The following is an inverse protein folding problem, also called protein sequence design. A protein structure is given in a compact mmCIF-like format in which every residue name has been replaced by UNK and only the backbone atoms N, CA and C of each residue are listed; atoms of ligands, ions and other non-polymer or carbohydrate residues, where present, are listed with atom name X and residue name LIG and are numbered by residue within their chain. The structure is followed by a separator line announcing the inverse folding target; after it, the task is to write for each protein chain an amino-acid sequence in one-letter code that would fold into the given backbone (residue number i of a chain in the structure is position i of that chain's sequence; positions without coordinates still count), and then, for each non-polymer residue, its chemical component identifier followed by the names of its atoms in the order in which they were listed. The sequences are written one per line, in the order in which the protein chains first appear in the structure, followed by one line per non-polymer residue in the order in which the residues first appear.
data_IF_273194537904
#
_entry.id   IF_273194537904
#
_cell.length_a   1.000
_cell.length_b   1.000
_cell.length_c   1.000
_cell.angle_alpha   90.00
_cell.angle_beta   90.00
_cell.angle_gamma   90.00
#
_symmetry.space_group_name_H-M   'P 1'
#
loop_
_entity.id
_entity.type
_entity.pdbx_description
1 polymer ?
#
# COMPACT_ATOMS: atom_id res chain seq x y z
N UNK A 1 9.67 2.08 28.95
CA UNK A 1 9.34 0.89 27.98
C UNK A 1 10.60 0.53 27.52
N UNK A 2 10.92 -0.64 28.08
CA UNK A 2 12.15 -1.75 28.01
C UNK A 2 12.16 -1.85 26.18
N UNK A 3 13.46 -1.33 26.15
CA UNK A 3 13.97 -1.73 24.59
C UNK A 3 14.08 -3.34 24.49
N UNK A 4 12.80 -4.00 23.61
CA UNK A 4 12.63 -4.68 23.23
C UNK A 4 14.20 -5.27 22.70
N UNK A 5 15.13 -6.53 23.36
CA UNK A 5 16.01 -7.02 22.40
C UNK A 5 15.87 -7.71 21.35
N UNK A 6 15.51 -7.02 20.38
CA UNK A 6 15.68 -7.31 19.06
C UNK A 6 15.00 -6.48 17.88
N UNK A 7 14.85 -6.79 16.60
CA UNK A 7 14.45 -6.31 15.38
C UNK A 7 13.20 -5.34 15.75
N UNK A 8 12.84 -4.12 15.03
CA UNK A 8 11.49 -3.13 15.20
C UNK A 8 10.42 -3.62 15.00
N UNK A 9 10.57 -4.47 13.74
CA UNK A 9 9.27 -5.00 13.45
C UNK A 9 8.57 -6.23 14.07
N UNK A 10 9.34 -6.68 14.79
CA UNK A 10 8.85 -7.89 16.11
C UNK A 10 7.79 -7.34 16.80
N UNK A 11 7.42 -5.88 16.82
CA UNK A 11 6.57 -5.19 17.64
C UNK A 11 5.40 -5.13 17.08
N UNK A 12 5.42 -5.69 15.75
CA UNK A 12 3.89 -5.64 14.67
C UNK A 12 3.10 -7.20 14.86
N UNK A 13 4.24 -8.24 15.75
CA UNK A 13 3.94 -9.78 14.72
C UNK A 13 2.14 -9.82 15.65
N UNK A 14 2.38 -9.97 17.36
CA UNK A 14 1.11 -9.77 18.04
C UNK A 14 -0.29 -8.88 17.72
N UNK A 15 0.16 -7.43 17.51
CA UNK A 15 -0.96 -6.64 17.02
C UNK A 15 -1.87 -7.25 15.61
N UNK A 16 -0.96 -7.57 14.38
CA UNK A 16 -1.28 -8.33 13.38
C UNK A 16 -2.54 -9.43 13.39
N UNK A 17 -1.97 -10.16 14.49
CA UNK A 17 -2.73 -11.89 14.66
C UNK A 17 -4.01 -11.25 15.51
N UNK A 18 -3.76 -10.10 16.61
CA UNK A 18 -4.99 -9.82 17.33
C UNK A 18 -6.16 -9.18 16.48
N UNK A 19 -5.31 -7.81 15.49
CA UNK A 19 -6.27 -7.26 14.76
C UNK A 19 -7.26 -8.61 13.48
N UNK A 20 -6.29 -9.67 13.08
CA UNK A 20 -7.01 -10.69 12.13
C UNK A 20 -7.78 -11.24 13.31
N UNK A 21 -7.64 -11.83 14.27
CA UNK A 21 -8.63 -12.14 15.31
C UNK A 21 -10.11 -11.51 15.58
N UNK A 22 -9.77 -10.10 15.68
CA UNK A 22 -10.65 -9.32 16.07
C UNK A 22 -11.81 -8.76 14.28
N UNK A 23 -11.17 -9.27 12.93
CA UNK A 23 -11.71 -9.36 12.08
C UNK A 23 -12.28 -10.75 11.17
N UNK A 24 -12.19 -11.83 12.35
CA UNK A 24 -13.06 -13.08 11.92
C UNK A 24 -12.24 -14.33 11.28
N UNK A 25 -10.65 -13.72 11.75
CA UNK A 25 -9.56 -14.62 11.20
C UNK A 25 -8.94 -14.32 9.83
N UNK A 26 -9.39 -12.97 8.80
CA UNK A 26 -8.86 -12.60 7.75
C UNK A 26 -9.50 -11.12 7.67
N UNK A 27 -8.56 -10.57 6.62
CA UNK A 27 -8.41 -9.43 6.42
C UNK A 27 -7.56 -9.02 5.26
N UNK A 28 -8.12 -7.66 4.65
CA UNK A 28 -7.08 -7.54 3.40
C UNK A 28 -5.62 -6.74 4.19
N UNK A 29 -4.81 -6.56 3.71
CA UNK A 29 -3.35 -6.21 4.11
C UNK A 29 -3.62 -4.84 4.36
N UNK A 30 -3.71 -3.92 3.59
CA UNK A 30 -4.11 -2.81 3.61
C UNK A 30 -5.20 -2.22 5.29
N UNK A 31 -6.64 -3.13 5.07
CA UNK A 31 -6.89 -2.78 6.33
C UNK A 31 -6.73 -3.17 7.61
N UNK A 32 -5.65 -4.51 7.32
CA UNK A 32 -5.12 -5.10 8.84
C UNK A 32 -3.70 -4.00 9.07
N UNK A 33 -3.10 -3.15 8.22
CA UNK A 33 -2.21 -2.51 8.40
C UNK A 33 -2.65 -1.35 9.00
N UNK A 34 -3.97 -0.43 8.47
CA UNK A 34 -4.08 0.56 9.22
C UNK A 34 -4.88 0.66 10.70
N UNK A 35 -5.50 -0.52 10.56
CA UNK A 35 -5.88 -1.03 12.27
C UNK A 35 -4.68 -1.46 13.10
N UNK A 36 -3.86 -1.92 12.66
CA UNK A 36 -2.62 -2.15 13.23
C UNK A 36 -1.70 -0.93 13.95
N UNK A 37 -1.80 0.06 12.76
CA UNK A 37 -1.28 1.62 13.39
C UNK A 37 -2.33 2.15 13.85
N UNK A 38 -3.53 2.27 13.68
CA UNK A 38 -4.33 3.03 14.99
C UNK A 38 -4.28 2.34 16.26
N UNK A 39 -4.53 0.80 16.50
CA UNK A 39 -4.51 0.23 17.28
C UNK A 39 -3.08 0.45 18.45
N UNK A 40 -1.80 0.50 17.83
CA UNK A 40 -0.72 1.09 18.07
C UNK A 40 -0.47 2.22 18.90
N UNK A 41 -1.30 3.33 18.26
CA UNK A 41 -1.21 4.67 18.50
C UNK A 41 -0.24 5.50 17.66
N UNK A 42 0.21 4.62 16.45
CA UNK A 42 1.64 5.31 15.79
C UNK A 42 1.31 6.80 15.43
N UNK A 43 2.27 7.71 15.64
CA UNK A 43 1.97 8.92 15.22
C UNK A 43 2.51 9.24 13.87
N UNK A 44 1.61 10.47 13.68
CA UNK A 44 1.69 10.50 12.38
C UNK A 44 3.27 10.93 11.64
N UNK A 45 3.98 11.59 12.74
CA UNK A 45 5.18 11.60 12.32
C UNK A 45 6.32 10.22 11.95
N UNK A 46 5.74 9.47 12.75
CA UNK A 46 6.65 7.81 12.65
C UNK A 46 5.99 7.38 11.50
N UNK A 47 4.65 7.49 10.66
CA UNK A 47 3.81 6.67 9.77
C UNK A 47 4.87 7.54 8.34
N UNK A 48 5.45 9.06 8.39
CA UNK A 48 5.67 9.48 7.93
C UNK A 48 7.31 8.90 7.33
N UNK A 49 7.59 8.56 8.06
CA UNK A 49 9.27 7.67 8.16
C UNK A 49 9.59 6.71 6.83
N UNK A 50 10.93 7.15 6.00
CA UNK A 50 10.98 6.36 5.05
C UNK A 50 12.24 5.94 4.38
N UNK A 51 11.93 4.93 4.15
CA UNK A 51 13.62 3.93 3.75
C UNK A 51 14.39 5.04 2.47
N UNK A 52 15.13 4.58 2.32
CA UNK A 52 16.65 5.03 1.52
C UNK A 52 15.97 5.81 -0.07
N UNK A 53 15.34 4.51 -0.21
CA UNK A 53 14.28 4.35 -1.66
C UNK A 53 12.81 4.80 -1.91
N UNK A 54 12.83 5.68 -0.64
CA UNK A 54 11.59 6.75 -0.57
C UNK A 54 10.06 5.47 -0.38
N UNK A 55 10.23 4.48 0.16
CA UNK A 55 9.03 3.46 0.66
C UNK A 55 9.02 3.70 1.69
N UNK A 56 7.68 3.05 2.72
CA UNK A 56 7.15 3.76 3.88
C UNK A 56 7.82 2.57 4.62
N UNK A 57 8.82 3.09 5.90
CA UNK A 57 9.48 2.60 6.53
C UNK A 57 8.66 1.70 7.43
N UNK A 58 7.68 2.03 8.33
CA UNK A 58 6.37 1.34 8.65
C UNK A 58 5.80 0.73 8.14
N UNK A 59 5.66 0.58 6.83
CA UNK A 59 4.52 -0.59 6.16
C UNK A 59 5.78 -1.43 5.99
N UNK A 60 6.97 -1.54 5.43
CA UNK A 60 7.98 -2.03 5.22
C UNK A 60 7.95 -3.37 7.18
N UNK A 61 7.94 -2.22 7.77
CA UNK A 61 8.45 -3.48 8.78
C UNK A 61 6.77 -3.72 8.89
N UNK A 62 6.15 -3.88 8.92
CA UNK A 62 4.66 -4.58 8.85
C UNK A 62 4.97 -5.80 8.32
N UNK A 63 5.20 -5.49 6.45
CA UNK A 63 5.59 -6.61 5.88
C UNK A 63 6.47 -7.97 6.78
N UNK A 64 7.42 -7.01 7.24
CA UNK A 64 8.50 -7.95 7.48
C UNK A 64 7.67 -8.79 8.92
N UNK A 65 6.86 -8.44 9.33
CA UNK A 65 5.97 -8.88 10.54
C UNK A 65 5.64 -10.10 9.83
N UNK A 66 4.39 -9.84 8.98
CA UNK A 66 3.90 -10.29 8.42
C UNK A 66 4.92 -11.57 7.83
N UNK A 67 5.48 -11.42 7.11
CA UNK A 67 6.77 -12.51 6.62
C UNK A 67 7.19 -13.59 7.52
N UNK A 68 7.66 -13.27 8.66
CA UNK A 68 7.83 -13.71 10.23
C UNK A 68 6.80 -14.99 10.19
N UNK A 69 5.43 -14.08 10.41
CA UNK A 69 4.45 -14.94 10.76
C UNK A 69 4.15 -16.20 9.78
N UNK A 70 4.13 -15.68 8.82
CA UNK A 70 3.97 -16.42 7.59
C UNK A 70 4.90 -18.01 7.61
N UNK A 71 6.37 -17.54 7.51
CA UNK A 71 7.33 -18.56 7.63
C UNK A 71 6.95 -19.70 8.83
N UNK A 72 6.37 -19.05 10.42
CA UNK A 72 6.11 -19.60 11.23
C UNK A 72 4.83 -20.80 10.97
N UNK A 73 4.08 -20.55 10.23
CA UNK A 73 2.98 -20.95 9.62
C UNK A 73 1.73 -20.61 10.59
N UNK A 74 2.12 -19.06 10.95
CA UNK A 74 0.46 -18.50 12.03
C UNK A 74 -0.18 -17.70 10.82
N UNK A 75 0.32 -17.27 9.73
CA UNK A 75 0.09 -16.51 8.75
C UNK A 75 -0.22 -17.31 7.06
N UNK A 76 -1.60 -17.41 6.39
CA UNK A 76 -1.63 -18.07 4.99
C UNK A 76 -1.94 -16.64 4.38
N UNK A 77 -2.22 -17.01 2.89
CA UNK A 77 -2.27 -15.99 2.45
C UNK A 77 -3.88 -16.75 1.18
N UNK A 78 -4.84 -16.47 1.75
CA UNK A 78 -6.27 -16.74 1.26
C UNK A 78 -6.68 -16.60 -0.82
N UNK A 79 -6.31 -15.21 -0.48
CA UNK A 79 -5.73 -14.81 -1.98
C UNK A 79 -4.74 -13.58 -1.92
N UNK A 80 -4.56 -13.14 -3.08
CA UNK A 80 -3.28 -11.78 -3.69
C UNK A 80 -4.30 -10.63 -2.82
N UNK A 81 -3.09 -10.58 -1.58
CA UNK A 81 -3.64 -9.18 -0.66
C UNK A 81 -4.48 -9.41 0.58
N UNK A 82 -4.43 -10.86 0.39
CA UNK A 82 -5.72 -11.18 1.64
C UNK A 82 -4.54 -11.72 2.63
N UNK A 83 -4.57 -11.63 4.17
CA UNK A 83 -3.92 -12.06 5.10
C UNK A 83 -4.93 -13.14 5.92
N UNK A 84 -4.66 -14.60 6.64
CA UNK A 84 -5.56 -15.49 6.71
C UNK A 84 -4.92 -16.01 8.18
N UNK A 85 -5.07 -16.14 9.56
CA UNK A 85 -4.95 -16.72 10.40
C UNK A 85 -5.16 -18.48 9.98
N UNK A 86 -3.74 -19.34 10.31
CA UNK A 86 -4.20 -20.46 10.29
C UNK A 86 -4.35 -21.27 11.21
N UNK A 87 -5.08 -22.38 11.58
CA UNK A 87 -5.75 -23.15 12.52
C UNK A 87 -4.77 -22.64 13.63
N UNK A 88 -3.70 -23.08 13.75
CA UNK A 88 -2.76 -22.94 14.74
C UNK A 88 -2.68 -21.91 15.59
N UNK A 89 -2.82 -20.30 14.37
CA UNK A 89 -2.73 -19.20 15.18
C UNK A 89 -4.01 -18.89 15.53
N UNK A 90 -5.00 -19.67 14.99
CA UNK A 90 -6.74 -19.10 15.24
C UNK A 90 -6.72 -19.57 16.94
N UNK A 91 -5.94 -20.57 17.55
CA UNK A 91 -5.89 -21.58 18.63
C UNK A 91 -4.70 -21.32 19.78
N UNK A 92 -3.74 -20.49 19.35
CA UNK A 92 -3.01 -20.37 19.93
C UNK A 92 -3.14 -18.91 20.91
N UNK A 93 -2.75 -18.79 21.95
CA UNK A 93 -2.95 -17.46 22.52
C UNK A 93 -1.35 -16.88 22.16
N UNK A 94 -0.78 -16.64 22.09
CA UNK A 94 0.50 -15.75 21.64
C UNK A 94 0.84 -14.98 22.70
N UNK A 95 2.09 -14.71 23.12
CA UNK A 95 2.44 -13.96 24.01
C UNK A 95 4.04 -13.41 23.65
N UNK A 96 4.30 -12.38 23.92
CA UNK A 96 5.76 -11.62 23.54
C UNK A 96 6.85 -13.09 23.46
N UNK A 97 7.05 -14.09 24.80
CA UNK A 97 8.01 -15.42 23.97
C UNK A 97 7.85 -15.88 22.95
N UNK A 98 6.89 -16.19 22.61
CA UNK A 98 6.13 -17.06 21.05
C UNK A 98 6.80 -15.95 20.11
N UNK A 99 6.79 -14.68 20.12
CA UNK A 99 7.54 -13.75 18.93
C UNK A 99 8.94 -14.10 18.95
N UNK A 100 9.41 -13.47 20.45
CA UNK A 100 11.28 -14.19 20.26
C UNK A 100 11.58 -15.23 19.87
N UNK A 101 11.03 -16.83 19.49
CA UNK A 101 11.33 -17.83 19.97
C UNK A 101 10.81 -18.05 17.82
N UNK A 102 9.65 -17.56 17.66
CA UNK A 102 9.68 -17.37 15.93
C UNK A 102 10.77 -17.00 15.32
N UNK A 103 10.73 -15.73 15.73
CA UNK A 103 11.98 -14.99 15.36
C UNK A 103 13.25 -15.81 15.43
N UNK A 104 13.61 -16.49 16.57
CA UNK A 104 14.98 -17.50 16.08
C UNK A 104 14.52 -18.55 15.90
N UNK A 105 13.13 -19.04 15.24
CA UNK A 105 13.38 -20.38 14.63
C UNK A 105 13.32 -20.06 12.89
N UNK A 106 12.42 -19.17 12.88
CA UNK A 106 12.63 -18.68 10.85
C UNK A 106 14.24 -18.16 11.02
N UNK A 107 14.73 -17.20 11.56
CA UNK A 107 16.29 -17.26 10.87
C UNK A 107 17.24 -17.47 10.79
N UNK A 108 17.08 -19.14 12.12
CA UNK A 108 17.47 -20.45 11.42
C UNK A 108 18.08 -21.44 10.24
N UNK A 109 16.82 -21.05 9.92
CA UNK A 109 16.15 -21.46 8.37
C UNK A 109 16.76 -20.63 7.21
N UNK A 110 17.21 -19.49 7.65
CA UNK A 110 17.86 -18.34 6.67
C UNK A 110 19.25 -18.52 6.81
N UNK A 111 19.40 -18.93 7.94
CA UNK A 111 21.28 -18.54 7.81
C UNK A 111 22.02 -20.00 7.04
N UNK A 112 21.43 -21.34 6.95
CA UNK A 112 22.22 -22.56 5.93
C UNK A 112 22.21 -21.46 4.87
N UNK A 113 22.20 -20.28 4.59
CA UNK A 113 22.49 -19.76 3.22
C UNK A 113 22.93 -18.67 3.04
N UNK A 114 23.01 -17.87 4.24
CA UNK A 114 24.39 -16.87 4.25
C UNK A 114 25.63 -16.53 5.38
N UNK A 115 26.86 -16.08 4.49
CA UNK A 115 27.90 -16.21 5.60
C UNK A 115 28.58 -15.14 6.63
N UNK A 116 29.07 -15.29 7.83
CA UNK A 116 29.79 -14.72 8.75
C UNK A 116 29.50 -13.44 9.12
N UNK A 117 28.42 -13.01 8.95
CA UNK A 117 28.27 -11.46 9.49
C UNK A 117 27.38 -11.63 11.00
N UNK A 118 27.75 -10.51 11.59
CA UNK A 118 26.76 -10.46 13.35
C UNK A 118 25.63 -10.27 12.57
N UNK A 119 24.88 -11.24 13.65
CA UNK A 119 23.50 -11.31 13.58
C UNK A 119 22.48 -9.65 14.03
N UNK A 120 22.99 -8.99 14.53
CA UNK A 120 22.52 -7.50 15.13
C UNK A 120 22.48 -6.68 13.28
N UNK A 121 23.55 -6.36 12.89
CA UNK A 121 23.74 -5.78 11.90
C UNK A 121 23.23 -6.35 10.81
N UNK A 122 22.90 -7.33 10.22
CA UNK A 122 22.19 -8.33 9.04
C UNK A 122 20.93 -7.82 9.17
N UNK A 123 20.16 -8.00 10.88
CA UNK A 123 18.80 -7.55 10.94
C UNK A 123 18.49 -6.72 10.49
N UNK A 124 19.37 -5.35 10.80
CA UNK A 124 18.93 -3.85 10.84
C UNK A 124 19.50 -3.61 8.80
N UNK A 125 20.40 -4.09 8.43
CA UNK A 125 19.91 -4.12 6.97
C UNK A 125 18.82 -4.87 6.35
N UNK A 126 18.76 -5.83 6.45
CA UNK A 126 17.38 -6.80 6.19
C UNK A 126 16.02 -5.90 6.16
N UNK A 127 15.92 -4.90 7.61
CA UNK A 127 14.69 -4.05 7.74
C UNK A 127 14.58 -3.08 6.79
N UNK A 128 15.81 -2.67 6.93
CA UNK A 128 16.08 -1.56 5.96
C UNK A 128 15.90 -1.80 4.14
N UNK A 129 16.25 -2.82 3.65
CA UNK A 129 15.98 -3.57 2.48
C UNK A 129 14.66 -4.15 2.12
N UNK A 130 14.26 -3.67 1.40
CA UNK A 130 12.70 -3.90 0.85
C UNK A 130 12.64 -5.69 0.55
N UNK A 131 11.49 -6.22 0.93
CA UNK A 131 11.36 -7.79 0.78
C UNK A 131 11.24 -7.90 -0.60
N UNK A 132 11.95 -9.16 -1.31
CA UNK A 132 12.72 -8.92 -2.78
C UNK A 132 11.42 -9.90 -3.87
N UNK A 133 10.35 -9.82 -2.98
CA UNK A 133 8.73 -10.32 -3.48
C UNK A 133 8.29 -9.03 -4.40
N UNK A 134 8.73 -7.99 -3.94
CA UNK A 134 8.34 -5.85 -4.39
C UNK A 134 9.24 -6.24 -5.76
N UNK A 135 10.30 -6.94 -6.27
CA UNK A 135 11.42 -6.29 -7.44
C UNK A 135 10.15 -7.01 -8.45
N UNK A 136 8.63 -6.67 -8.30
CA UNK A 136 7.62 -6.72 -8.98
C UNK A 136 7.77 -5.30 -9.90
N UNK A 137 7.26 -5.44 -10.95
CA UNK A 137 6.70 -4.48 -12.35
C UNK A 137 6.35 -3.24 -11.72
N UNK A 138 5.65 -3.67 -10.64
CA UNK A 138 4.85 -2.76 -10.03
C UNK A 138 5.72 -1.62 -9.45
N UNK A 139 7.04 -1.58 -8.39
CA UNK A 139 7.95 -0.55 -8.05
C UNK A 139 8.66 -0.39 -9.15
N UNK A 140 9.05 -0.91 -10.33
CA UNK A 140 9.32 -0.35 -11.32
C UNK A 140 8.39 1.11 -11.49
N UNK A 141 7.00 0.87 -12.09
CA UNK A 141 6.47 1.98 -12.32
C UNK A 141 6.54 3.01 -11.74
N UNK A 142 6.14 2.68 -10.39
CA UNK A 142 6.08 3.80 -9.26
C UNK A 142 7.30 4.45 -9.07
N UNK A 143 8.29 4.40 -9.25
CA UNK A 143 9.88 4.29 -9.36
C UNK A 143 9.70 5.74 -10.63
N UNK A 144 9.10 5.29 -11.73
CA UNK A 144 9.20 5.95 -13.07
C UNK A 144 8.30 7.53 -12.63
N UNK A 145 7.14 6.92 -12.17
CA UNK A 145 6.28 7.89 -11.60
C UNK A 145 6.46 8.97 -10.86
N UNK A 146 7.29 8.42 -9.69
CA UNK A 146 8.15 9.16 -8.85
C UNK A 146 9.01 10.29 -9.46
N UNK A 147 9.85 9.79 -10.56
CA UNK A 147 10.83 10.33 -11.30
C UNK A 147 10.60 11.49 -12.43
N UNK A 148 9.31 11.35 -12.53
CA UNK A 148 8.45 12.65 -13.52
C UNK A 148 8.64 13.64 -12.62
N UNK A 149 8.90 14.85 -13.88
CA UNK A 149 8.55 16.25 -13.03
C UNK A 149 7.20 16.42 -12.50
N UNK A 150 6.70 17.75 -11.88
CA UNK A 150 5.48 17.48 -11.02
C UNK A 150 4.58 17.76 -12.25
N UNK A 151 4.77 18.53 -13.34
CA UNK A 151 3.45 18.87 -14.26
C UNK A 151 4.26 17.61 -15.61
N UNK A 152 4.52 16.86 -15.41
CA UNK A 152 4.89 15.48 -15.91
C UNK A 152 3.68 14.67 -15.28
N UNK A 153 3.74 14.64 -13.91
CA UNK A 153 2.85 13.77 -12.90
C UNK A 153 1.58 14.53 -13.47
N UNK A 154 1.26 15.57 -12.92
CA UNK A 154 0.03 15.85 -13.38
C UNK A 154 -0.84 15.36 -14.49
N UNK A 155 0.18 15.51 -15.71
CA UNK A 155 -0.41 15.48 -17.04
C UNK A 155 -0.73 13.69 -17.12
N UNK A 156 -0.23 12.58 -16.59
CA UNK A 156 -0.24 11.68 -16.26
C UNK A 156 -1.44 11.53 -15.75
N UNK A 157 -1.70 11.63 -14.84
CA UNK A 157 -2.82 11.79 -13.86
C UNK A 157 -3.98 12.06 -14.42
N UNK A 158 -3.57 13.55 -15.40
CA UNK A 158 -4.86 13.45 -16.16
C UNK A 158 -5.38 12.16 -17.33
N UNK A 159 -4.11 11.52 -17.90
CA UNK A 159 -5.02 10.88 -18.96
C UNK A 159 -5.35 9.35 -17.99
N UNK A 160 -5.02 9.26 -17.08
CA UNK A 160 -5.48 8.16 -16.09
C UNK A 160 -6.72 8.23 -15.50
N UNK A 161 -7.15 9.80 -15.51
CA UNK A 161 -8.81 10.20 -15.14
C UNK A 161 -9.59 9.75 -16.21
N UNK A 162 -9.16 10.22 -17.28
CA UNK A 162 -9.74 10.36 -18.99
C UNK A 162 -9.98 8.75 -19.33
N UNK A 163 -8.90 7.51 -18.80
CA UNK A 163 -8.88 6.20 -18.68
C UNK A 163 -9.77 5.55 -17.95
N UNK A 164 -10.31 6.38 -16.62
CA UNK A 164 -11.13 6.01 -15.70
C UNK A 164 -12.50 6.48 -16.26
N UNK A 165 -12.77 7.43 -17.17
CA UNK A 165 -14.21 7.44 -17.59
C UNK A 165 -14.90 9.14 -17.09
N UNK A 166 -13.51 10.00 -16.91
CA UNK A 166 -13.69 11.27 -16.32
C UNK A 166 -14.12 12.31 -18.61
N UNK A 167 -14.89 12.92 -18.26
CA UNK A 167 -14.57 13.95 -19.45
C UNK A 167 -14.39 15.10 -18.72
N UNK A 168 -13.63 16.13 -19.80
CA UNK A 168 -13.85 17.62 -19.40
C UNK A 168 -12.35 17.64 -18.78
N UNK A 169 -11.45 17.18 -18.82
CA UNK A 169 -10.57 16.49 -18.20
C UNK A 169 -9.44 17.67 -18.40
N UNK A 170 -9.27 18.70 -17.28
CA UNK A 170 -8.58 20.36 -17.60
C UNK A 170 -7.66 20.51 -16.28
N UNK A 171 -6.51 21.35 -16.88
CA UNK A 171 -5.46 21.33 -15.89
C UNK A 171 -5.60 23.28 -15.33
N UNK A 172 -5.58 23.45 -13.65
CA UNK A 172 -5.68 24.41 -13.12
C UNK A 172 -4.82 25.17 -13.65
N UNK A 173 -4.36 26.68 -13.84
CA UNK A 173 -2.62 26.72 -14.08
C UNK A 173 -2.45 27.86 -12.76
N UNK A 174 -3.67 28.24 -12.22
CA UNK A 174 -3.85 29.47 -11.47
C UNK A 174 -3.18 29.07 -9.89
N UNK A 175 -1.76 29.94 -9.85
CA UNK A 175 -1.01 29.84 -8.57
C UNK A 175 -2.18 30.69 -7.46
N UNK A 176 -1.97 29.85 -6.56
CA UNK A 176 -2.79 30.22 -5.53
C UNK A 176 -4.72 29.75 -5.16
N UNK A 177 -4.90 29.04 -5.70
CA UNK A 177 -6.22 28.19 -5.46
C UNK A 177 -6.14 27.26 -4.42
N UNK A 178 -5.22 26.91 -3.50
CA UNK A 178 -5.07 25.65 -2.66
C UNK A 178 -4.93 24.50 -2.33
N UNK A 179 -4.23 24.73 -4.26
CA UNK A 179 -3.56 23.02 -4.67
C UNK A 179 -4.34 22.08 -5.09
N UNK A 180 -5.44 23.01 -6.07
CA UNK A 180 -6.30 22.12 -6.84
C UNK A 180 -5.15 22.37 -8.65
N UNK A 181 -5.05 20.89 -8.88
CA UNK A 181 -4.31 20.94 -10.13
C UNK A 181 -5.44 20.57 -11.42
N UNK A 182 -6.68 20.56 -11.00
CA UNK A 182 -7.73 20.32 -12.33
C UNK A 182 -9.06 20.03 -12.18
N UNK A 183 -9.70 19.62 -12.85
CA UNK A 183 -10.95 19.32 -12.29
C UNK A 183 -11.43 18.60 -13.80
N UNK A 184 -12.51 17.88 -13.67
CA UNK A 184 -13.08 16.46 -14.57
C UNK A 184 -14.75 16.37 -14.20
N UNK A 185 -15.65 16.23 -15.36
CA UNK A 185 -16.51 15.62 -14.96
C UNK A 185 -16.75 13.97 -15.12
N UNK A 186 -17.35 13.86 -14.13
CA UNK A 186 -17.27 12.18 -14.14
C UNK A 186 -19.06 12.21 -14.68
N UNK A 187 -19.04 11.71 -15.66
CA UNK A 187 -20.81 11.18 -16.24
C UNK A 187 -21.00 9.76 -15.62
N UNK A 188 -22.02 9.46 -14.58
CA UNK A 188 -22.47 8.18 -14.10
C UNK A 188 -23.43 8.03 -15.21
N UNK A 189 -24.21 8.29 -15.69
CA UNK A 189 -25.18 8.15 -16.94
C UNK A 189 -25.60 9.48 -17.72
N UNK A 190 -26.70 9.44 -18.38
CA UNK A 190 -26.73 10.02 -19.29
C UNK A 190 -28.22 11.58 -18.45
N UNK A 191 -27.75 11.62 -17.30
CA UNK A 191 -28.94 12.44 -16.16
C UNK A 191 -28.11 13.13 -15.11
N UNK A 192 -27.25 11.55 -14.35
CA UNK A 192 -26.00 12.47 -13.53
C UNK A 192 -24.69 12.18 -13.48
N UNK A 193 -24.13 13.50 -13.47
CA UNK A 193 -22.71 13.89 -13.43
C UNK A 193 -22.37 14.61 -12.43
N UNK A 194 -21.40 14.19 -11.84
CA UNK A 194 -20.56 14.81 -11.17
C UNK A 194 -19.15 15.90 -11.26
N UNK A 195 -19.28 16.65 -11.09
CA UNK A 195 -17.97 17.68 -11.39
C UNK A 195 -17.01 17.06 -10.28
N UNK A 196 -16.16 17.15 -10.49
CA UNK A 196 -14.99 16.25 -9.62
C UNK A 196 -13.39 17.17 -9.87
N UNK A 197 -13.01 18.45 -8.61
CA UNK A 197 -11.67 18.29 -8.35
C UNK A 197 -10.84 17.46 -8.05
N UNK A 198 -9.36 17.39 -8.90
CA UNK A 198 -8.47 16.79 -8.09
C UNK A 198 -7.15 17.74 -7.84
N UNK A 199 -6.20 16.72 -6.96
CA UNK A 199 -5.05 17.07 -6.78
C UNK A 199 -3.74 16.03 -6.66
N UNK A 200 -2.23 16.02 -7.68
CA UNK A 200 -1.77 15.14 -7.61
C UNK A 200 -0.54 15.68 -7.52
N UNK A 201 0.14 15.15 -6.03
CA UNK A 201 0.89 15.05 -5.15
C UNK A 201 1.78 13.98 -5.65
N UNK A 202 3.34 14.51 -6.73
CA UNK A 202 4.13 13.64 -6.74
C UNK A 202 5.10 14.20 -5.17
N UNK A 203 4.77 12.95 -4.76
CA UNK A 203 5.29 12.95 -2.98
C UNK A 203 6.08 11.48 -3.15
N UNK A 204 7.49 11.49 -2.38
CA UNK A 204 8.34 10.31 -1.66
C UNK A 204 7.63 9.84 -0.39
N UNK A 205 6.93 10.91 0.04
CA UNK A 205 6.76 10.24 2.03
C UNK A 205 5.13 10.34 1.73
N UNK A 206 4.31 10.49 3.06
CA UNK A 206 3.06 10.28 3.31
C UNK A 206 2.14 11.53 3.02
N UNK A 207 1.26 11.83 2.80
CA UNK A 207 0.19 12.60 2.92
C UNK A 207 -0.65 12.99 4.03
N UNK A 208 -0.68 13.84 5.09
CA UNK A 208 -0.80 13.79 6.33
C UNK A 208 -2.56 14.52 6.19
N UNK A 209 -3.29 14.73 7.32
CA UNK A 209 -4.51 14.99 7.57
C UNK A 209 -4.34 16.54 6.92
N UNK A 210 -3.29 17.43 6.93
CA UNK A 210 -3.26 18.41 7.06
C UNK A 210 -3.40 18.57 5.16
N UNK A 211 -3.39 18.22 4.76
CA UNK A 211 -3.34 18.27 2.83
C UNK A 211 -4.69 17.70 3.13
N UNK A 212 -5.45 17.01 3.52
CA UNK A 212 -6.61 16.78 2.84
C UNK A 212 -7.74 18.27 3.01
N UNK A 213 -7.07 18.36 4.76
CA UNK A 213 -7.74 19.81 5.25
C UNK A 213 -7.80 20.94 3.86
N UNK A 214 -6.69 21.20 3.91
CA UNK A 214 -6.21 22.25 2.50
C UNK A 214 -7.33 22.13 1.67
N UNK A 215 -7.19 21.13 0.54
CA UNK A 215 -7.50 20.74 -0.58
C UNK A 215 -9.13 20.97 0.05
N UNK A 216 -9.62 19.97 1.32
CA UNK A 216 -11.63 20.20 1.48
C UNK A 216 -11.66 21.85 1.45
N UNK A 217 -10.65 22.84 2.03
CA UNK A 217 -11.21 24.14 2.10
C UNK A 217 -11.36 24.86 0.77
N UNK A 218 -10.12 24.76 -0.13
CA UNK A 218 -10.14 24.94 -1.63
C UNK A 218 -11.18 24.03 -2.78
N UNK A 219 -12.02 23.23 -2.33
CA UNK A 219 -13.19 22.43 -3.01
C UNK A 219 -14.40 23.39 -2.27
N UNK A 220 -14.77 23.92 -1.27
CA UNK A 220 -15.63 24.11 -0.56
C UNK A 220 -16.45 24.98 -1.66
N UNK A 221 -17.82 24.18 -1.79
CA UNK A 221 -18.88 24.56 -2.66
C UNK A 221 -18.51 25.41 -4.33
N UNK A 222 -17.38 24.30 -5.26
CA UNK A 222 -16.63 24.40 -6.46
C UNK A 222 -16.99 23.17 -6.99
N UNK A 223 -16.95 22.12 -6.15
CA UNK A 223 -17.31 20.64 -6.59
C UNK A 223 -18.26 19.99 -6.16
N UNK A 224 -19.02 18.43 -6.32
CA UNK A 224 -19.46 17.57 -5.64
C UNK A 224 -18.35 16.83 -4.95
N UNK A 225 -17.04 16.45 -5.52
CA UNK A 225 -16.25 15.66 -4.87
C UNK A 225 -15.02 15.94 -5.43
N UNK A 226 -13.65 15.46 -4.45
CA UNK A 226 -12.55 15.55 -4.54
C UNK A 226 -12.12 14.32 -4.67
N UNK A 227 -10.96 14.84 -5.60
CA UNK A 227 -9.83 13.15 -5.49
C UNK A 227 -8.29 14.10 -4.93
N UNK A 228 -7.64 13.40 -4.28
CA UNK A 228 -6.19 13.45 -4.00
C UNK A 228 -4.94 12.20 -4.51
N UNK A 229 -4.39 12.61 -5.53
CA UNK A 229 -3.94 11.47 -6.32
C UNK A 229 -2.58 11.82 -5.74
N UNK A 230 -1.87 10.82 -5.30
CA UNK A 230 -0.37 10.52 -5.13
C UNK A 230 0.73 9.61 -5.44
N UNK A 231 1.68 9.64 -5.13
CA UNK A 231 3.18 8.40 -5.54
C UNK A 231 3.39 8.14 -4.54
N UNK A 232 3.16 8.47 -3.01
CA UNK A 232 3.28 7.95 -1.83
C UNK A 232 2.17 6.95 -1.19
N UNK A 233 1.97 7.54 -0.04
CA UNK A 233 0.99 6.94 0.81
C UNK A 233 0.06 8.48 1.91
N UNK A 234 -0.90 7.52 2.18
CA UNK A 234 -2.15 8.79 3.19
C UNK A 234 -1.58 7.81 4.94
N UNK A 235 -1.42 9.08 5.91
CA UNK A 235 -1.53 8.14 7.16
C UNK A 235 -3.05 8.22 7.64
N UNK A 236 -3.19 7.37 8.62
CA UNK A 236 -4.72 6.93 8.81
C UNK A 236 -5.27 8.02 8.90
N UNK A 237 -4.96 9.28 10.19
CA UNK A 237 -5.47 10.69 10.14
C UNK A 237 -5.92 11.52 8.85
N UNK A 238 -5.36 11.05 7.81
CA UNK A 238 -5.70 11.67 6.24
C UNK A 238 -6.75 10.85 5.53
N UNK A 239 -6.79 9.39 5.72
CA UNK A 239 -8.25 8.56 5.39
C UNK A 239 -9.17 9.31 6.88
N UNK A 240 -9.04 9.08 7.53
CA UNK A 240 -10.17 9.28 8.61
C UNK A 240 -10.86 10.97 7.83
N UNK A 241 -10.06 11.71 7.88
CA UNK A 241 -10.44 13.46 7.10
C UNK A 241 -10.83 13.10 6.00
N UNK A 242 -10.51 12.59 5.58
CA UNK A 242 -11.10 12.19 3.63
C UNK A 242 -12.45 11.84 3.63
N UNK A 243 -13.10 10.88 4.52
CA UNK A 243 -14.42 10.78 4.83
C UNK A 243 -15.28 11.07 5.98
N UNK A 244 -14.39 12.14 7.04
CA UNK A 244 -15.27 13.08 7.30
C UNK A 244 -17.03 13.10 7.73
N UNK A 245 -17.68 13.15 8.40
CA UNK A 245 -19.14 13.14 8.23
C UNK A 245 -19.12 14.72 8.14
N UNK A 246 -20.38 15.05 7.37
CA UNK A 246 -20.60 16.29 7.24
C UNK A 246 -20.18 17.18 6.32
N UNK A 247 -19.41 16.61 5.20
CA UNK A 247 -18.38 17.61 4.38
C UNK A 247 -18.52 16.43 3.32
N UNK A 248 -18.17 16.88 1.69
CA UNK A 248 -18.11 16.29 0.67
C UNK A 248 -16.85 15.44 0.29
N UNK A 249 -17.05 13.92 0.09
CA UNK A 249 -15.49 13.12 0.60
C UNK A 249 -14.71 13.93 -0.22
N UNK A 250 -13.59 13.08 0.20
CA UNK A 250 -12.47 13.21 -0.89
C UNK A 250 -11.84 11.61 -0.98
N UNK A 251 -11.28 11.34 -2.26
CA UNK A 251 -11.06 10.20 -2.63
C UNK A 251 -9.90 10.00 -2.26
N UNK A 252 -9.03 9.05 -2.07
CA UNK A 252 -7.47 9.43 -1.86
C UNK A 252 -6.80 8.38 -2.81
N UNK A 253 -6.22 8.14 -3.36
CA UNK A 253 -5.42 7.58 -4.87
C UNK A 253 -4.26 7.20 -4.09
N UNK A 254 -3.52 6.74 -3.44
CA UNK A 254 -2.38 6.12 -3.55
C UNK A 254 -1.72 5.63 -4.40
N UNK A 255 -0.16 5.26 -4.15
CA UNK A 255 1.08 4.74 -5.11
C UNK A 255 0.37 3.22 -5.77
N UNK A 256 -0.23 2.70 -4.34
CA UNK A 256 -0.75 1.20 -4.89
C UNK A 256 -1.98 1.12 -5.67
N UNK A 257 -2.65 2.19 -5.32
CA UNK A 257 -3.67 2.54 -6.47
C UNK A 257 -3.50 2.82 -7.65
N UNK A 258 -2.69 4.16 -7.61
CA UNK A 258 -2.37 4.64 -9.05
C UNK A 258 -1.91 3.55 -9.96
N UNK A 259 -0.67 2.54 -9.34
CA UNK A 259 -0.46 1.13 -9.99
C UNK A 259 -1.48 0.27 -10.65
N UNK A 260 -2.53 0.21 -9.88
CA UNK A 260 -3.39 -0.65 -10.37
C UNK A 260 -4.78 -0.33 -11.30
N UNK A 261 -4.44 1.41 -10.81
CA UNK A 261 -5.22 2.09 -12.32
C UNK A 261 -4.41 1.66 -13.72
N UNK A 262 -3.44 2.20 -13.82
CA UNK A 262 -2.54 1.59 -14.60
C UNK A 262 -2.00 0.26 -15.11
N UNK A 263 -2.67 -0.84 -14.30
CA UNK A 263 -3.03 -2.25 -14.90
C UNK A 263 -4.58 -2.44 -15.25
N UNK A 264 -5.54 -1.63 -14.79
CA UNK A 264 -6.77 -1.76 -15.54
C UNK A 264 -6.97 -1.07 -16.45
N UNK A 265 -6.47 -0.07 -17.01
CA UNK A 265 -6.30 1.04 -18.23
C UNK A 265 -5.33 0.11 -18.94
N UNK A 266 -4.17 -0.72 -18.45
CA UNK A 266 -3.19 -0.97 -19.44
C UNK A 266 -2.05 -0.06 -20.26
N UNK A 267 -2.28 1.09 -19.33
CA UNK A 267 -1.71 2.43 -19.53
C UNK A 267 -0.10 2.40 -19.19
N UNK A 268 1.08 2.57 -20.46
CA UNK A 268 2.28 2.46 -20.18
C UNK A 268 2.52 1.23 -19.59
N UNK A 269 1.55 0.00 -19.40
CA UNK A 269 1.70 -1.23 -19.58
C UNK A 269 1.92 -2.22 -20.52
N UNK A 270 2.12 -3.43 -20.76
CA UNK A 270 1.95 -4.93 -21.71
C UNK A 270 1.63 -6.02 -20.57
N UNK A 271 0.27 -6.61 -20.35
CA UNK A 271 0.62 -7.78 -20.13
C UNK A 271 1.07 -8.54 -20.73
N UNK A 272 1.67 -9.55 -19.79
CA UNK A 272 2.87 -10.90 -20.26
C UNK A 272 1.91 -11.70 -20.26
N UNK A 273 0.79 -12.83 -20.83
CA UNK A 273 0.07 -13.73 -20.44
C UNK A 273 1.28 -14.82 -21.61
N UNK A 274 1.77 -16.06 -19.81
CA UNK A 274 2.23 -16.89 -20.48
C UNK A 274 1.92 -17.84 -20.51
N UNK A 275 2.37 -19.33 -21.33
CA UNK A 275 1.25 -20.51 -21.73
C UNK A 275 2.11 -21.11 -20.57
N UNK A 276 0.80 -22.41 -20.17
CA UNK A 276 1.38 -23.78 -19.42
C UNK A 276 1.11 -24.85 -20.19
N UNK A 277 1.90 -26.11 -20.25
CA UNK A 277 2.23 -26.59 -21.29
C UNK A 277 1.12 -27.95 -20.53
N UNK A 278 -0.07 -28.08 -21.56
CA UNK A 278 -0.96 -28.92 -21.17
C UNK A 278 -0.46 -30.52 -21.71
N UNK A 279 0.43 -30.98 -20.81
CA UNK A 279 0.95 -32.30 -21.01
C UNK A 279 0.50 -33.68 -21.81
N UNK A 280 -1.24 -33.69 -20.92
CA UNK A 280 -2.23 -34.15 -21.46
C UNK A 280 -2.39 -34.40 -23.08
N UNK A 281 -2.89 -33.16 -23.45
CA UNK A 281 -2.58 -33.21 -24.79
C UNK A 281 -1.93 -33.63 -25.99
N UNK A 282 -0.89 -33.98 -25.42
CA UNK A 282 0.30 -34.41 -26.22
C UNK A 282 0.78 -35.75 -25.77
N UNK A 283 -0.19 -36.68 -24.74
CA UNK A 283 -0.06 -37.93 -24.90
C UNK A 283 -0.95 -38.53 -25.86
N UNK A 284 -2.13 -37.96 -26.54
CA UNK A 284 -2.87 -38.72 -27.65
C UNK A 284 -1.80 -39.05 -28.81
N UNK A 285 -0.84 -38.39 -29.26
CA UNK A 285 -0.05 -38.45 -30.00
C UNK A 285 1.89 -39.09 -29.84
N UNK A 286 1.23 -39.89 -28.26
CA UNK A 286 2.57 -40.55 -28.92
C UNK A 286 2.59 -42.21 -28.28
N UNK A 287 1.31 -42.62 -29.06
CA UNK A 287 0.46 -43.79 -29.53
C UNK A 287 1.23 -43.94 -30.83
N UNK A 288 2.44 -44.95 -31.43
CA UNK A 288 2.86 -45.19 -32.70
C UNK A 288 1.98 -46.51 -32.95
#
# INVERSE_FOLDING_TARGET
MKKSSGPLFLRYCLPIIDILKKLGGSGKASEVTDLVIENLGVSESEQSELLKNGTSKLKNRIAWARFYLSKDGLLESSSRGVWSLTEKATKSQLQESDITELFRNVHKQFEKNFNDKKLDDKIIETENEEIAEHLDYKTELLKLLKDLPPAGFERICQRLLRESGFEEVSVTGRTGDGGIDGHGILQINLVVSFKVLFQCKRYNGTVGAGAVRDFRGAMAGRADKGIILTTGSFTTEAKKEAVRDGVSPIELVDGDRIVKMFEIAELGLRPKTTYEIDYKFFDDFKVV
#
